data_IF_363293255616
#
_entry.id   IF_363293255616
#
_cell.length_a   1.000
_cell.length_b   1.000
_cell.length_c   1.000
_cell.angle_alpha   90.00
_cell.angle_beta   90.00
_cell.angle_gamma   90.00
#
_symmetry.space_group_name_H-M   'P 1'
#
loop_
_entity.id
_entity.type
_entity.pdbx_description
1 polymer ?
#
# COMPACT_ATOMS: atom_id res chain seq x y z
N UNK A 1 14.89 6.80 5.67
CA UNK A 1 13.64 6.62 4.58
C UNK A 1 13.97 7.11 2.99
N UNK A 2 14.88 8.08 2.87
CA UNK A 2 14.87 7.61 1.00
C UNK A 2 15.33 6.38 0.43
N UNK A 3 16.27 5.72 1.16
CA UNK A 3 16.44 4.57 0.94
C UNK A 3 16.00 3.16 0.34
N UNK A 4 14.70 3.28 1.30
CA UNK A 4 13.60 2.53 1.09
C UNK A 4 12.85 2.51 -0.36
N UNK A 5 12.32 4.14 0.27
CA UNK A 5 11.67 4.91 -1.38
C UNK A 5 12.34 4.33 -2.14
N UNK A 6 13.45 4.62 -2.88
CA UNK A 6 14.41 3.77 -3.99
C UNK A 6 14.24 2.67 -4.36
N UNK A 7 14.48 1.93 -3.36
CA UNK A 7 14.23 0.22 -3.45
C UNK A 7 12.90 0.13 -4.02
N UNK A 8 12.28 0.59 -3.04
CA UNK A 8 10.51 0.54 -3.59
C UNK A 8 10.60 0.70 -5.16
N UNK A 9 10.61 2.16 -5.77
CA UNK A 9 10.71 2.66 -6.78
C UNK A 9 11.40 1.73 -7.99
N UNK A 10 12.71 1.21 -7.32
CA UNK A 10 13.01 0.38 -8.25
C UNK A 10 12.45 -0.81 -8.35
N UNK A 11 11.61 -1.72 -7.75
CA UNK A 11 10.87 -2.75 -7.66
C UNK A 11 9.71 -2.16 -8.74
N UNK A 12 9.03 -0.86 -8.58
CA UNK A 12 7.93 -0.32 -9.08
C UNK A 12 8.23 -0.28 -10.42
N UNK A 13 9.36 0.21 -11.21
CA UNK A 13 9.96 0.53 -12.47
C UNK A 13 10.94 -0.60 -12.76
N UNK A 14 11.85 -1.22 -12.33
CA UNK A 14 12.47 -1.95 -12.87
C UNK A 14 13.68 -1.25 -13.15
N UNK A 15 13.41 0.19 -12.82
CA UNK A 15 15.24 1.12 -12.86
C UNK A 15 15.91 1.11 -12.13
N UNK A 16 16.83 0.80 -11.91
CA UNK A 16 17.90 1.24 -10.54
C UNK A 16 18.16 3.01 -10.74
N UNK A 17 17.68 3.45 -9.22
CA UNK A 17 18.43 4.97 -9.78
C UNK A 17 19.86 5.27 -9.41
N UNK A 18 20.14 6.05 -10.10
CA UNK A 18 21.86 6.32 -10.62
C UNK A 18 22.23 7.33 -8.91
N UNK A 19 21.53 7.07 -8.10
CA UNK A 19 22.28 7.97 -6.76
C UNK A 19 21.36 7.87 -5.83
N UNK A 20 21.80 7.44 -4.56
CA UNK A 20 21.32 7.04 -3.28
C UNK A 20 20.73 8.16 -2.66
N UNK A 21 19.88 8.77 -2.53
CA UNK A 21 19.43 10.09 -2.19
C UNK A 21 18.85 11.26 -3.14
N UNK A 22 18.22 10.16 -4.30
CA UNK A 22 17.83 11.03 -5.28
C UNK A 22 16.60 12.06 -4.53
N UNK A 23 16.41 13.48 -4.54
CA UNK A 23 15.58 14.38 -4.73
C UNK A 23 13.79 13.90 -4.76
N UNK A 24 14.02 12.69 -5.58
CA UNK A 24 12.72 12.16 -6.10
C UNK A 24 11.80 11.20 -5.03
N UNK A 25 13.22 10.39 -4.15
CA UNK A 25 12.80 9.82 -2.81
C UNK A 25 12.42 10.45 -1.61
N UNK A 26 12.78 11.43 -1.63
CA UNK A 26 12.28 12.67 -0.10
C UNK A 26 10.99 12.96 -1.21
N UNK A 27 10.72 13.48 -1.99
CA UNK A 27 9.75 13.74 -2.81
C UNK A 27 8.29 13.18 -2.17
N UNK A 28 8.66 11.91 -2.55
CA UNK A 28 8.02 10.91 -2.25
C UNK A 28 7.56 10.38 -0.97
N UNK A 29 8.55 10.46 -0.15
CA UNK A 29 8.36 10.46 1.28
C UNK A 29 7.33 11.62 2.12
N UNK A 30 7.75 12.70 1.48
CA UNK A 30 6.61 13.70 1.38
C UNK A 30 5.77 13.55 1.81
N UNK A 31 5.59 12.96 0.28
CA UNK A 31 4.11 12.30 0.00
C UNK A 31 3.30 11.33 0.91
N UNK A 32 4.16 10.84 1.04
CA UNK A 32 4.12 9.42 1.94
C UNK A 32 3.11 9.80 3.19
N UNK A 33 4.37 10.80 4.11
CA UNK A 33 4.26 11.31 5.19
C UNK A 33 2.66 12.18 5.53
N UNK A 34 2.72 13.15 3.94
CA UNK A 34 1.59 13.74 3.85
C UNK A 34 0.08 13.12 3.93
N UNK A 35 -0.36 12.14 3.15
CA UNK A 35 -0.75 10.97 3.07
C UNK A 35 -1.48 10.04 4.29
N UNK A 36 -0.41 9.75 5.17
CA UNK A 36 -0.32 9.12 6.11
C UNK A 36 -0.44 9.42 7.53
N UNK A 37 -0.14 10.82 7.75
CA UNK A 37 -0.47 11.76 8.96
C UNK A 37 -1.51 11.45 8.99
N UNK A 38 -2.59 12.28 8.26
CA UNK A 38 -4.04 12.15 8.88
C UNK A 38 -4.80 10.81 9.07
N UNK A 39 -4.11 9.73 8.40
CA UNK A 39 -5.10 8.51 8.46
C UNK A 39 -4.72 8.52 10.22
N UNK A 40 -3.25 8.39 10.17
CA UNK A 40 -2.42 7.63 11.61
C UNK A 40 -3.55 8.69 12.92
N UNK A 41 -3.43 9.96 12.59
CA UNK A 41 -4.43 11.01 13.43
C UNK A 41 -5.65 10.55 14.03
N UNK A 42 -6.24 9.74 12.85
CA UNK A 42 -7.97 8.98 13.11
C UNK A 42 -7.51 7.93 13.57
N UNK A 43 -6.69 7.41 14.15
CA UNK A 43 -6.25 5.90 15.00
C UNK A 43 -7.00 6.07 16.79
N UNK A 44 -7.52 5.06 17.22
CA UNK A 44 -7.93 5.22 18.60
C UNK A 44 -7.11 4.95 19.07
N UNK A 45 -6.60 6.23 20.81
CA UNK A 45 -5.84 5.82 21.31
C UNK A 45 -5.38 4.56 22.18
N UNK A 46 -6.14 3.87 22.07
CA UNK A 46 -6.05 1.93 22.63
C UNK A 46 -5.58 1.31 21.81
N UNK A 47 -5.47 1.33 19.93
CA UNK A 47 -4.61 0.66 18.91
C UNK A 47 -3.60 1.08 19.14
N UNK A 48 -2.96 2.32 19.44
CA UNK A 48 -1.79 3.45 19.50
C UNK A 48 -0.63 2.63 20.81
N UNK A 49 -1.48 2.36 22.01
CA UNK A 49 -0.85 1.95 22.65
C UNK A 49 -0.69 -0.16 23.22
N UNK A 50 0.51 -0.25 22.80
CA UNK A 50 0.44 -1.32 22.75
C UNK A 50 0.41 -2.32 24.64
N UNK A 51 0.47 -1.69 25.24
CA UNK A 51 0.01 -2.04 26.86
C UNK A 51 -2.02 -2.48 27.16
N UNK A 52 -2.98 -2.03 26.20
CA UNK A 52 -3.75 -2.49 26.57
C UNK A 52 -4.53 -3.57 25.41
N UNK A 53 -3.64 -3.67 24.51
CA UNK A 53 -4.17 -5.34 23.35
C UNK A 53 -4.56 -6.24 24.17
N UNK A 54 -4.13 -6.91 25.48
CA UNK A 54 -4.39 -7.69 25.67
C UNK A 54 -6.26 -8.25 26.16
N UNK A 55 -7.05 -7.25 25.95
CA UNK A 55 -8.12 -7.11 26.39
C UNK A 55 -8.88 -6.97 25.30
N UNK A 56 -8.71 -5.74 23.99
CA UNK A 56 -9.84 -5.40 22.88
C UNK A 56 -9.32 -6.30 21.69
N UNK A 57 -10.49 -6.51 20.66
CA UNK A 57 -10.03 -6.99 19.47
C UNK A 57 -9.37 -5.92 18.44
N UNK A 58 -8.35 -7.01 17.26
CA UNK A 58 -7.11 -6.68 16.60
C UNK A 58 -7.39 -5.62 15.40
N UNK A 59 -8.50 -4.94 15.92
CA UNK A 59 -9.61 -4.50 14.28
C UNK A 59 -9.49 -3.03 14.85
N UNK A 60 -9.00 -2.24 16.00
CA UNK A 60 -9.27 -0.73 16.25
C UNK A 60 -8.18 0.12 15.27
N UNK A 61 -7.06 -0.25 14.53
CA UNK A 61 -6.52 0.85 13.36
C UNK A 61 -7.56 0.36 12.10
N UNK A 62 -7.64 -1.18 11.59
CA UNK A 62 -8.68 -1.34 10.42
C UNK A 62 -10.01 -0.98 9.71
N UNK A 63 -10.62 -0.21 10.92
CA UNK A 63 -11.99 0.29 10.40
C UNK A 63 -11.37 1.84 10.02
N UNK A 64 -10.52 2.25 11.05
CA UNK A 64 -9.75 3.68 10.18
C UNK A 64 -9.12 3.49 8.62
N UNK A 65 -8.38 2.38 8.54
CA UNK A 65 -7.90 2.08 7.09
C UNK A 65 -9.07 2.02 6.50
N UNK A 66 -9.25 0.80 6.49
CA UNK A 66 -11.34 0.63 5.21
C UNK A 66 -11.97 2.27 5.42
N UNK A 67 -12.57 3.39 6.18
CA UNK A 67 -12.95 3.60 6.42
C UNK A 67 -12.15 4.75 4.82
N UNK A 68 -10.93 4.57 5.28
CA UNK A 68 -9.77 5.24 4.27
C UNK A 68 -9.86 4.95 3.25
N UNK A 69 -10.01 3.66 2.45
CA UNK A 69 -9.61 3.02 1.17
C UNK A 69 -11.25 3.01 0.84
N UNK A 70 -12.19 3.14 1.71
CA UNK A 70 -13.65 2.69 0.99
C UNK A 70 -14.35 3.43 0.17
N UNK A 71 -13.17 4.51 -0.43
CA UNK A 71 -13.56 5.59 -2.22
C UNK A 71 -12.98 5.47 -3.23
N UNK A 72 -11.83 3.73 -2.86
CA UNK A 72 -11.14 3.36 -3.94
C UNK A 72 -11.29 2.12 -3.20
N UNK A 73 -12.48 1.22 -4.16
CA UNK A 73 -12.80 -0.31 -4.33
C UNK A 73 -11.43 -0.97 -4.68
N UNK A 74 -10.82 -0.80 -5.46
CA UNK A 74 -9.16 -1.21 -5.81
C UNK A 74 -8.26 -1.26 -4.69
N UNK A 75 -7.93 -0.02 -3.88
CA UNK A 75 -7.40 -0.61 -2.92
C UNK A 75 -7.60 -0.78 -1.67
N UNK A 76 -8.74 -1.14 -1.69
CA UNK A 76 -9.59 -1.62 -0.50
C UNK A 76 -9.40 -3.28 -0.86
N UNK A 77 -9.71 -3.38 -1.92
CA UNK A 77 -9.45 -5.41 -2.45
C UNK A 77 -8.16 -5.59 -2.54
N UNK A 78 -7.00 -5.04 -2.74
CA UNK A 78 -5.14 -5.31 -2.58
C UNK A 78 -4.97 -5.17 -0.68
N UNK A 79 -5.76 -4.34 0.10
CA UNK A 79 -5.45 -4.39 1.07
C UNK A 79 -6.25 -5.61 1.92
N UNK A 80 -7.27 -5.75 1.55
CA UNK A 80 -7.75 -7.15 2.26
C UNK A 80 -7.14 -7.80 1.75
N UNK A 81 -7.12 -8.72 0.56
CA UNK A 81 -6.37 -9.29 -0.18
C UNK A 81 -4.81 -9.57 1.23
N UNK A 82 -4.67 -8.75 1.17
CA UNK A 82 -3.47 -8.74 1.80
C UNK A 82 -3.21 -8.84 3.57
N UNK A 83 -4.49 -8.62 3.94
CA UNK A 83 -5.33 -9.10 5.14
C UNK A 83 -5.08 -10.62 5.17
N UNK A 84 -5.79 -11.44 4.01
CA UNK A 84 -5.76 -12.84 3.96
C UNK A 84 -4.54 -13.39 3.76
N UNK A 85 -3.38 -12.69 2.64
CA UNK A 85 -1.96 -13.52 2.99
C UNK A 85 -1.50 -13.44 4.42
N UNK A 86 -1.51 -12.68 5.35
CA UNK A 86 -0.55 -12.58 5.92
C UNK A 86 -1.23 -13.16 7.07
N UNK A 87 -2.84 -13.48 7.77
CA UNK A 87 -3.68 -14.80 8.17
C UNK A 87 -3.02 -16.15 7.77
N UNK A 88 -2.70 -16.18 6.37
CA UNK A 88 -2.70 -17.42 5.58
C UNK A 88 -1.02 -18.31 5.86
N UNK A 89 -0.46 -17.08 6.13
CA UNK A 89 1.14 -16.74 6.44
C UNK A 89 1.66 -16.92 7.87
N UNK A 90 0.82 -16.51 9.02
CA UNK A 90 0.87 -17.02 10.39
C UNK A 90 0.28 -18.29 11.02
N UNK A 91 -1.23 -18.60 10.15
CA UNK A 91 -1.12 -20.04 10.41
C UNK A 91 -0.41 -20.70 9.93
N UNK A 92 0.37 -20.48 8.78
CA UNK A 92 1.85 -21.44 8.32
C UNK A 92 3.04 -21.58 8.86
N UNK A 93 3.37 -20.65 9.96
CA UNK A 93 4.35 -20.36 10.54
C UNK A 93 4.10 -21.04 12.09
N UNK A 94 2.65 -21.51 12.57
CA UNK A 94 2.53 -21.60 13.82
C UNK A 94 2.32 -23.40 13.45
N UNK A 95 2.08 -23.70 12.26
CA UNK A 95 1.89 -25.06 12.31
C UNK A 95 3.30 -26.01 11.93
N UNK A 96 4.12 -24.83 11.71
CA UNK A 96 5.30 -26.11 11.74
C UNK A 96 6.27 -26.33 12.83
N UNK A 97 6.02 -25.57 13.88
CA UNK A 97 5.98 -25.60 15.23
C UNK A 97 5.32 -26.97 16.31
N UNK A 98 4.28 -27.62 15.77
CA UNK A 98 3.83 -28.37 16.51
C UNK A 98 3.58 -29.98 15.42
N UNK A 99 4.28 -31.22 16.43
CA UNK A 99 4.03 -32.38 15.88
C UNK A 99 2.64 -32.62 16.12
N UNK A 100 1.96 -33.51 15.28
CA UNK A 100 0.90 -34.51 15.35
C UNK A 100 -0.41 -33.95 16.37
N UNK A 101 -1.22 -33.15 16.70
CA UNK A 101 -3.21 -33.28 17.00
C UNK A 101 -3.44 -33.18 15.63
N UNK A 102 -4.63 -34.43 15.06
CA UNK A 102 -5.37 -34.14 14.17
C UNK A 102 -6.67 -33.74 15.03
N UNK A 103 -7.20 -32.49 14.59
CA UNK A 103 -8.41 -32.00 14.67
C UNK A 103 -9.12 -31.52 12.89
N UNK A 104 -10.23 -31.47 12.50
CA UNK A 104 -11.24 -31.09 11.22
C UNK A 104 -10.87 -29.29 10.97
N UNK A 105 -9.99 -28.88 9.91
CA UNK A 105 -10.01 -28.03 9.41
C UNK A 105 -10.95 -27.12 9.04
N UNK A 106 -12.08 -26.59 9.41
CA UNK A 106 -13.10 -26.14 9.43
C UNK A 106 -12.99 -24.56 9.99
N UNK A 107 -12.90 -23.79 9.32
CA UNK A 107 -12.88 -22.22 9.35
C UNK A 107 -12.23 -21.51 10.76
N UNK A 108 -10.71 -21.77 10.88
CA UNK A 108 -10.17 -20.37 11.69
C UNK A 108 -10.72 -19.22 10.61
N UNK A 109 -11.55 -18.59 10.54
CA UNK A 109 -11.29 -17.24 9.70
C UNK A 109 -9.90 -16.58 10.32
N UNK A 110 -9.10 -16.11 9.72
CA UNK A 110 -7.59 -15.73 10.71
C UNK A 110 -8.15 -13.93 11.16
N UNK A 111 -7.71 -13.72 12.50
CA UNK A 111 -8.16 -13.08 13.24
C UNK A 111 -7.81 -11.63 12.79
N UNK A 112 -7.46 -11.16 11.61
CA UNK A 112 -7.72 -9.99 10.93
C UNK A 112 -8.59 -10.15 9.96
N UNK A 113 -8.73 -11.44 9.18
CA UNK A 113 -10.25 -11.45 8.03
C UNK A 113 -11.26 -10.86 9.14
N UNK A 114 -11.35 -11.40 10.17
CA UNK A 114 -12.35 -11.52 11.18
C UNK A 114 -12.46 -9.69 11.45
N UNK A 115 -11.57 -9.47 12.10
CA UNK A 115 -11.18 -7.69 12.40
C UNK A 115 -12.20 -6.69 10.87
N UNK A 116 -11.61 -7.70 9.46
CA UNK A 116 -12.36 -6.95 8.15
C UNK A 116 -13.85 -7.13 8.61
N UNK A 117 -13.41 -7.87 8.59
CA UNK A 117 -15.72 -8.46 8.43
C UNK A 117 -16.50 -7.81 9.70
N UNK A 118 -15.79 -7.24 11.03
CA UNK A 118 -16.48 -6.54 12.08
C UNK A 118 -16.65 -4.81 11.68
N UNK A 119 -15.31 -4.66 10.65
CA UNK A 119 -15.32 -2.89 10.80
C UNK A 119 -16.09 -2.78 8.96
N UNK A 120 -16.59 -3.76 8.63
CA UNK A 120 -16.97 -3.62 7.27
C UNK A 120 -18.52 -3.56 7.71
N UNK A 121 -18.78 -4.73 8.78
CA UNK A 121 -20.36 -4.35 9.48
C UNK A 121 -20.45 -2.94 9.77
N UNK A 122 -19.16 -2.57 10.64
CA UNK A 122 -19.56 -1.23 11.54
C UNK A 122 -20.25 0.00 10.38
N UNK A 123 -19.40 -0.21 9.37
CA UNK A 123 -19.44 0.88 8.36
C UNK A 123 -20.97 0.63 7.42
N UNK A 124 -22.00 -0.36 7.84
CA UNK A 124 -23.14 -0.52 7.21
C UNK A 124 -23.12 -0.87 5.72
N UNK A 125 -21.76 -1.79 5.36
CA UNK A 125 -21.45 -2.03 4.00
C UNK A 125 -22.95 -3.30 3.96
N UNK A 126 -23.38 -3.64 2.80
CA UNK A 126 -24.64 -4.78 2.33
C UNK A 126 -23.49 -5.73 2.30
N UNK A 127 -24.45 -7.06 2.84
CA UNK A 127 -23.37 -8.68 3.46
C UNK A 127 -23.23 -8.68 1.96
N UNK A 128 -23.53 -9.13 0.96
CA UNK A 128 -23.28 -9.29 -0.36
C UNK A 128 -21.82 -8.75 -1.03
N UNK A 129 -21.75 -7.58 -0.36
CA UNK A 129 -20.22 -6.63 -0.75
C UNK A 129 -19.51 -7.25 0.26
N UNK A 130 -19.81 -7.34 1.63
CA UNK A 130 -19.02 -7.79 2.31
C UNK A 130 -17.98 -9.14 2.29
N UNK A 131 -19.42 -10.57 1.70
CA UNK A 131 -19.39 -11.11 0.83
C UNK A 131 -18.33 -11.63 -0.48
N UNK A 132 -18.50 -10.55 -1.48
CA UNK A 132 -17.63 -10.64 -2.37
C UNK A 132 -16.53 -10.21 -1.95
N UNK A 133 -15.98 -9.00 -1.36
CA UNK A 133 -14.65 -8.62 -0.80
C UNK A 133 -14.14 -10.02 -0.28
N UNK A 134 -14.50 -10.86 0.60
CA UNK A 134 -13.86 -11.99 1.40
C UNK A 134 -13.91 -13.38 0.94
N UNK A 135 -15.11 -13.66 -0.11
CA UNK A 135 -14.97 -14.61 -0.76
C UNK A 135 -14.72 -15.09 -2.05
N UNK A 136 -14.61 -14.17 -3.07
CA UNK A 136 -14.09 -13.72 -4.08
C UNK A 136 -13.55 -12.55 -4.67
N UNK A 137 -12.08 -12.83 -4.50
CA UNK A 137 -11.22 -11.63 -4.93
C UNK A 137 -11.11 -11.69 -6.37
N UNK A 138 -12.15 -10.93 -7.00
CA UNK A 138 -11.68 -9.86 -7.86
C UNK A 138 -10.48 -9.68 -8.46
N UNK A 139 -9.78 -10.10 -9.36
CA UNK A 139 -8.44 -9.92 -9.90
C UNK A 139 -8.40 -7.70 -9.93
N UNK A 140 -7.56 -7.21 -9.77
CA UNK A 140 -7.66 -5.82 -9.26
C UNK A 140 -6.53 -5.49 -10.46
N UNK A 141 -7.25 -4.75 -11.40
CA UNK A 141 -7.16 -4.46 -13.08
C UNK A 141 -5.04 -3.63 -12.37
N UNK A 142 -5.27 -3.06 -11.55
CA UNK A 142 -4.05 -2.20 -10.83
C UNK A 142 -2.70 -3.09 -10.52
N UNK A 143 -3.18 -4.29 -9.76
CA UNK A 143 -2.75 -5.19 -9.34
C UNK A 143 -1.61 -6.03 -10.52
N UNK A 144 -2.62 -6.43 -11.50
CA UNK A 144 -2.79 -7.55 -12.47
C UNK A 144 -2.08 -6.37 -13.87
N UNK A 145 -2.12 -5.37 -14.32
CA UNK A 145 -1.04 -4.42 -14.99
C UNK A 145 0.28 -4.35 -14.30
N UNK A 146 0.68 -3.85 -12.62
CA UNK A 146 1.70 -3.94 -12.29
C UNK A 146 2.42 -5.44 -12.60
N UNK A 147 1.87 -6.71 -12.41
CA UNK A 147 2.84 -7.76 -12.48
C UNK A 147 2.68 -8.34 -13.44
N UNK A 148 1.74 -8.17 -14.93
CA UNK A 148 2.62 -7.54 -15.86
C UNK A 148 3.82 -7.43 -16.48
N UNK A 149 4.19 -5.77 -15.67
CA UNK A 149 5.25 -5.22 -15.97
C UNK A 149 5.89 -5.29 -15.54
N UNK A 150 6.22 -6.12 -14.49
CA UNK A 150 7.26 -6.42 -13.24
C UNK A 150 7.79 -7.88 -14.12
N UNK A 151 7.22 -8.68 -14.44
CA UNK A 151 7.61 -9.80 -15.27
C UNK A 151 7.93 -9.77 -16.51
N UNK A 152 7.80 -8.75 -17.46
CA UNK A 152 8.32 -8.16 -18.56
C UNK A 152 9.78 -7.40 -18.23
N UNK A 153 10.03 -6.93 -17.54
CA UNK A 153 10.87 -5.93 -16.83
C UNK A 153 12.04 -7.05 -16.47
N UNK A 154 11.39 -7.95 -15.25
CA UNK A 154 12.51 -9.35 -14.59
C UNK A 154 12.66 -10.15 -15.60
N UNK A 155 12.29 -10.11 -16.70
CA UNK A 155 13.02 -11.09 -18.16
C UNK A 155 14.04 -10.47 -19.06
N UNK A 156 13.67 -9.74 -18.76
CA UNK A 156 14.36 -8.75 -19.64
C UNK A 156 16.21 -7.68 -18.90
N UNK A 157 16.10 -8.63 -17.53
CA UNK A 157 17.25 -8.21 -16.29
C UNK A 157 18.12 -9.21 -16.98
N UNK A 158 19.74 -8.85 -16.60
CA UNK A 158 20.83 -9.74 -16.21
C UNK A 158 21.26 -10.03 -15.16
N UNK A 159 21.65 -11.11 -15.11
CA UNK A 159 21.57 -11.50 -13.38
C UNK A 159 21.86 -11.11 -12.49
N UNK A 160 23.02 -10.04 -12.56
CA UNK A 160 23.08 -9.46 -11.18
C UNK A 160 22.26 -8.18 -10.92
N UNK A 161 21.50 -7.39 -12.15
CA UNK A 161 20.56 -6.54 -11.73
C UNK A 161 19.65 -7.47 -11.12
N UNK A 162 18.91 -8.58 -11.85
CA UNK A 162 17.56 -9.68 -11.34
C UNK A 162 18.04 -9.51 -9.59
N UNK A 163 19.54 -9.90 -9.37
CA UNK A 163 19.85 -10.10 -7.81
C UNK A 163 19.41 -8.49 -7.04
N UNK A 164 20.17 -8.07 -7.59
CA UNK A 164 19.69 -6.62 -7.23
C UNK A 164 18.43 -6.20 -6.89
N UNK A 165 17.20 -6.13 -8.10
CA UNK A 165 15.66 -6.11 -7.70
C UNK A 165 14.97 -6.85 -6.72
N UNK A 166 15.57 -8.41 -6.58
CA UNK A 166 15.13 -9.48 -5.80
C UNK A 166 15.60 -8.77 -4.13
N UNK A 167 16.64 -8.26 -3.85
CA UNK A 167 17.46 -7.68 -2.51
C UNK A 167 16.42 -6.95 -2.28
N UNK A 168 15.95 -5.43 -3.19
CA UNK A 168 15.03 -4.67 -3.23
C UNK A 168 13.75 -4.94 -2.74
N UNK A 169 13.79 -6.11 -3.73
CA UNK A 169 12.15 -6.24 -3.24
C UNK A 169 11.54 -6.84 -1.93
N UNK A 170 12.89 -6.96 -0.77
CA UNK A 170 12.83 -7.58 0.57
C UNK A 170 13.03 -6.33 1.39
N UNK A 171 13.40 -5.03 1.02
CA UNK A 171 13.06 -3.81 1.50
C UNK A 171 11.47 -3.49 2.21
N UNK A 172 11.72 -3.07 3.76
CA UNK A 172 10.22 -2.60 3.82
C UNK A 172 10.71 -1.24 4.73
N UNK A 173 9.48 -0.57 4.88
CA UNK A 173 9.49 0.26 6.07
C UNK A 173 10.26 -0.11 6.98
N UNK A 174 9.66 -1.03 8.07
CA UNK A 174 9.84 -2.10 8.95
C UNK A 174 10.94 -2.44 9.13
N UNK A 175 11.75 -2.46 9.90
CA UNK A 175 13.17 -3.28 9.94
C UNK A 175 13.28 -4.52 10.44
N UNK A 176 13.82 -5.12 9.53
CA UNK A 176 13.85 -6.95 9.63
C UNK A 176 14.18 -7.30 10.94
N UNK A 177 14.94 -6.67 11.52
CA UNK A 177 15.72 -7.34 13.07
C UNK A 177 14.88 -6.29 13.91
N UNK A 178 14.56 -6.75 14.22
CA UNK A 178 13.70 -5.77 15.84
C UNK A 178 15.40 -5.81 16.66
N UNK A 179 15.72 -4.78 17.14
CA UNK A 179 17.03 -5.46 18.32
C UNK A 179 16.30 -5.52 19.76
N UNK A 180 17.03 -6.92 20.15
CA UNK A 180 15.63 -7.58 21.28
C UNK A 180 15.86 -7.16 22.22
N UNK A 181 16.28 -5.62 22.80
CA UNK A 181 15.64 -4.74 24.21
C UNK A 181 15.70 -3.41 23.73
N UNK A 182 14.60 -2.85 22.17
CA UNK A 182 14.48 -1.76 22.36
C UNK A 182 12.94 -1.40 22.22
N UNK A 183 12.24 -0.89 23.40
CA UNK A 183 11.17 -0.53 23.05
C UNK A 183 11.23 0.43 21.60
N UNK A 184 10.14 -0.53 20.94
CA UNK A 184 10.16 -0.02 19.29
C UNK A 184 9.46 0.72 19.42
N UNK A 185 10.28 2.10 18.80
CA UNK A 185 9.75 3.22 18.51
C UNK A 185 9.73 3.01 17.13
N UNK A 186 8.57 3.40 16.08
CA UNK A 186 8.49 3.18 14.79
C UNK A 186 9.70 4.51 14.18
N UNK A 187 10.72 4.24 13.96
CA UNK A 187 11.85 5.75 13.63
C UNK A 187 11.16 6.11 12.56
N UNK A 188 10.47 5.25 11.41
CA UNK A 188 10.48 5.53 10.43
C UNK A 188 9.23 6.78 10.37
N UNK A 189 8.13 6.44 11.89
CA UNK A 189 6.74 7.17 11.79
C UNK A 189 6.99 8.65 12.76
N UNK A 190 8.34 8.48 12.73
CA UNK A 190 8.63 9.86 13.97
C UNK A 190 8.27 11.26 13.37
N UNK A 191 8.30 11.39 12.63
CA UNK A 191 7.77 12.90 11.66
C UNK A 191 5.81 12.66 11.45
N UNK A 192 5.46 11.91 11.28
CA UNK A 192 4.26 11.65 11.08
C UNK A 192 3.01 11.90 12.16
N UNK A 193 3.78 11.67 13.35
CA UNK A 193 3.07 11.78 14.76
C UNK A 193 3.81 12.59 15.76
N UNK A 194 3.08 13.63 17.15
CA UNK A 194 3.96 13.93 17.52
C UNK A 194 3.65 13.16 19.01
N UNK A 195 2.71 12.38 19.44
CA UNK A 195 2.50 11.41 20.64
C UNK A 195 2.20 9.99 20.81
N UNK A 196 2.99 9.44 19.56
CA UNK A 196 2.31 8.22 19.56
C UNK A 196 3.40 7.12 20.72
N UNK A 197 2.74 6.83 21.42
CA UNK A 197 3.40 5.73 22.98
C UNK A 197 3.24 4.63 21.94
N UNK A 198 4.42 3.96 21.28
CA UNK A 198 4.61 2.79 21.12
C UNK A 198 3.45 1.83 20.06
N UNK A 199 3.46 2.11 19.20
CA UNK A 199 2.45 0.85 18.01
C UNK A 199 2.89 -0.21 18.27
N UNK A 200 1.43 -0.99 17.76
CA UNK A 200 1.56 -2.70 17.72
C UNK A 200 2.65 -2.04 16.16
N UNK A 201 3.21 -3.63 16.31
CA UNK A 201 4.05 -4.39 15.19
C UNK A 201 3.11 -4.36 13.80
N UNK A 202 1.69 -4.84 14.25
CA UNK A 202 0.57 -4.90 12.85
C UNK A 202 -0.05 -3.60 12.80
N UNK A 203 0.02 -2.96 12.99
CA UNK A 203 -0.15 -1.30 13.46
C UNK A 203 1.07 -0.72 12.20
N UNK A 204 2.09 -1.43 12.61
CA UNK A 204 3.17 -1.01 11.76
C UNK A 204 3.52 -1.20 10.26
N UNK A 205 2.94 -2.59 10.23
CA UNK A 205 3.10 -3.70 9.15
C UNK A 205 2.20 -2.98 7.91
N UNK A 206 0.82 -2.53 8.58
CA UNK A 206 -0.37 -2.15 7.62
C UNK A 206 -0.01 -1.01 7.23
N UNK A 207 0.58 0.18 8.23
CA UNK A 207 1.20 1.37 7.33
C UNK A 207 2.33 1.19 6.30
N UNK A 208 3.13 0.31 6.96
CA UNK A 208 4.68 -0.10 5.81
C UNK A 208 3.67 -0.39 4.77
N UNK A 209 2.41 -1.67 4.63
CA UNK A 209 1.95 -1.34 3.71
C UNK A 209 1.42 -0.50 2.36
N UNK A 210 0.83 0.33 3.01
CA UNK A 210 -0.16 1.56 2.51
C UNK A 210 1.23 2.04 2.19
N UNK A 211 2.04 2.15 2.72
CA UNK A 211 3.59 3.09 2.27
C UNK A 211 4.10 2.54 0.97
N UNK A 212 4.03 1.58 1.21
CA UNK A 212 4.58 0.62 -0.59
C UNK A 212 3.47 0.91 -1.40
N UNK A 213 2.31 0.84 -1.13
CA UNK A 213 0.96 1.07 -2.27
C UNK A 213 1.13 2.75 -2.54
N UNK A 214 1.64 3.47 -1.39
CA UNK A 214 1.60 4.90 -2.47
C UNK A 214 2.79 5.04 -3.09
N UNK A 215 3.67 4.42 -2.95
CA UNK A 215 5.24 4.64 -3.76
C UNK A 215 4.45 4.11 -5.23
N UNK A 216 3.91 2.76 -4.86
CA UNK A 216 3.20 2.17 -6.58
C UNK A 216 2.97 2.99 -7.40
N UNK A 217 1.93 3.42 -6.56
CA UNK A 217 0.58 4.58 -6.99
C UNK A 217 1.82 5.69 -7.73
N UNK A 218 2.37 6.36 -7.27
CA UNK A 218 2.99 7.37 -7.75
C UNK A 218 3.75 7.45 -9.08
N UNK A 219 4.93 5.95 -8.70
CA UNK A 219 5.36 5.29 -10.44
C UNK A 219 4.04 4.76 -11.39
N UNK A 220 3.00 4.23 -11.16
CA UNK A 220 1.95 4.05 -11.97
C UNK A 220 1.28 5.41 -12.74
N UNK A 221 1.09 6.79 -11.94
CA UNK A 221 0.66 7.87 -12.06
C UNK A 221 1.72 8.85 -13.11
N UNK A 222 3.07 8.65 -13.15
CA UNK A 222 4.18 8.38 -13.99
C UNK A 222 4.16 8.11 -14.86
N UNK A 223 3.85 6.60 -15.32
CA UNK A 223 3.41 6.65 -16.42
C UNK A 223 2.01 6.90 -17.12
N UNK A 224 1.13 6.83 -16.40
CA UNK A 224 -0.19 7.94 -16.40
C UNK A 224 0.29 9.60 -17.68
N UNK A 225 1.36 10.06 -16.60
CA UNK A 225 1.61 11.18 -17.31
C UNK A 225 2.38 11.12 -18.42
N UNK A 226 3.47 10.15 -18.63
CA UNK A 226 4.23 9.96 -19.58
C UNK A 226 3.56 9.28 -21.00
N UNK A 227 2.38 8.73 -20.68
CA UNK A 227 1.46 8.36 -22.07
C UNK A 227 0.96 9.25 -22.81
N UNK A 228 0.46 9.97 -21.63
CA UNK A 228 -0.32 11.21 -22.30
C UNK A 228 0.33 12.77 -22.83
N UNK A 229 1.74 12.75 -22.60
CA UNK A 229 2.40 13.35 -22.96
C UNK A 229 2.84 12.87 -24.12
N UNK A 230 3.59 11.60 -24.87
CA UNK A 230 3.85 10.87 -25.78
C UNK A 230 2.87 10.67 -26.91
N UNK A 231 1.54 10.81 -26.50
CA UNK A 231 0.38 9.74 -27.30
C UNK A 231 -1.16 10.98 -27.04
N UNK A 232 -1.10 11.94 -26.28
CA UNK A 232 -2.43 12.70 -26.25
C UNK A 232 -3.56 11.33 -25.41
N UNK A 233 -3.02 10.69 -24.92
CA UNK A 233 -4.29 9.76 -24.42
C UNK A 233 -5.26 10.55 -23.23
N UNK A 234 -5.00 11.28 -22.57
CA UNK A 234 -6.53 12.02 -21.89
C UNK A 234 -6.29 11.21 -21.07
N UNK A 235 -5.81 10.27 -20.02
CA UNK A 235 -5.96 9.14 -19.38
C UNK A 235 -5.76 9.98 -17.73
N UNK A 236 -5.00 10.62 -17.49
CA UNK A 236 -4.82 11.40 -16.48
C UNK A 236 -6.53 11.96 -16.28
N UNK A 237 -7.03 12.49 -16.59
CA UNK A 237 -8.66 12.99 -16.71
C UNK A 237 -9.38 11.92 -16.53
N UNK A 238 -9.50 10.86 -17.18
CA UNK A 238 -10.19 9.57 -16.69
C UNK A 238 -9.87 9.24 -15.72
N UNK A 239 -8.88 9.30 -14.75
CA UNK A 239 -8.42 8.97 -13.44
C UNK A 239 -9.15 10.21 -12.76
N UNK A 240 -9.53 11.18 -13.20
CA UNK A 240 -9.81 12.25 -12.14
C UNK A 240 -11.55 12.67 -12.24
N UNK A 241 -11.85 11.90 -13.63
CA UNK A 241 -13.45 11.67 -13.64
C UNK A 241 -14.06 10.91 -12.95
N UNK A 242 -13.53 9.83 -12.31
CA UNK A 242 -14.06 8.85 -12.11
C UNK A 242 -14.39 8.86 -10.75
N UNK A 243 -16.39 9.46 -10.61
CA UNK A 243 -17.06 8.97 -9.29
C UNK A 243 -17.87 7.87 -9.41
N UNK A 244 -17.12 6.81 -8.94
CA UNK A 244 -17.23 5.25 -9.21
C UNK A 244 -17.84 4.44 -10.42
N UNK A 245 -17.23 4.85 -11.70
CA UNK A 245 -17.52 3.80 -12.71
C UNK A 245 -16.07 2.88 -12.92
N UNK A 246 -15.69 1.98 -12.23
CA UNK A 246 -15.06 1.10 -12.26
C UNK A 246 -14.45 0.45 -13.58
N UNK A 247 -15.33 0.48 -14.70
CA UNK A 247 -15.00 0.44 -16.12
C UNK A 247 -13.92 1.29 -16.92
N UNK A 248 -14.01 2.22 -16.86
CA UNK A 248 -13.04 3.64 -17.10
C UNK A 248 -11.61 3.10 -16.36
N UNK A 249 -11.84 3.19 -14.97
CA UNK A 249 -10.44 2.59 -14.77
C UNK A 249 -9.33 1.37 -14.99
N UNK A 250 -10.76 0.44 -15.45
CA UNK A 250 -9.77 -0.64 -15.95
C UNK A 250 -9.41 -0.57 -17.25
N UNK A 251 -10.31 0.56 -18.07
CA UNK A 251 -9.27 0.72 -19.15
C UNK A 251 -7.95 1.67 -19.41
N UNK A 252 -7.88 2.73 -17.99
CA UNK A 252 -6.91 3.01 -18.24
C UNK A 252 -5.53 1.91 -17.83
N UNK A 253 -5.99 1.27 -16.77
CA UNK A 253 -4.84 0.14 -16.81
C UNK A 253 -4.88 -0.70 -17.81
N UNK A 254 -5.52 -1.14 -18.52
CA UNK A 254 -5.57 -2.03 -19.45
C UNK A 254 -4.43 -1.60 -20.29
N UNK A 255 -4.20 -0.29 -20.91
CA UNK A 255 -3.31 0.80 -21.84
C UNK A 255 -2.68 0.74 -20.92
N UNK A 256 -2.08 1.07 -19.81
CA UNK A 256 -0.74 1.08 -19.13
C UNK A 256 -0.29 -0.22 -18.71
N UNK A 257 -0.84 -1.87 -19.18
CA UNK A 257 -0.25 -2.95 -18.86
C UNK A 257 1.11 -3.53 -19.54
N UNK A 258 0.56 -2.53 -20.74
CA UNK A 258 1.81 -3.01 -21.93
C UNK A 258 3.06 -1.73 -21.66
N UNK A 259 2.59 -0.74 -20.91
CA UNK A 259 3.93 1.00 -20.52
C UNK A 259 5.09 -0.25 -19.97
N UNK A 260 5.79 0.31 -20.24
CA UNK A 260 7.23 0.17 -19.61
C UNK A 260 8.05 1.38 -19.22
N UNK A 261 8.75 1.46 -17.97
CA UNK A 261 9.74 2.64 -18.16
C UNK A 261 10.87 2.52 -18.81
N UNK A 262 11.31 4.26 -20.00
CA UNK A 262 12.71 3.72 -20.10
C UNK A 262 13.16 4.62 -19.94
N UNK A 263 12.85 5.46 -18.68
CA UNK A 263 14.00 6.16 -18.06
C UNK A 263 13.45 6.45 -16.65
N UNK A 264 14.27 6.57 -15.57
CA UNK A 264 14.32 6.95 -14.19
C UNK A 264 13.29 7.91 -13.97
N UNK A 265 12.46 7.94 -13.07
CA UNK A 265 11.25 8.96 -12.22
C UNK A 265 12.03 10.29 -12.12
N UNK A 266 11.60 10.73 -12.58
CA UNK A 266 12.23 12.27 -12.55
C UNK A 266 11.43 13.29 -11.09
N UNK A 267 12.20 14.53 -10.27
CA UNK A 267 11.74 15.02 -9.20
C UNK A 267 10.57 15.59 -9.50
N UNK A 268 10.29 16.07 -11.08
CA UNK A 268 9.41 17.04 -11.58
C UNK A 268 8.57 16.26 -12.03
N UNK A 269 8.27 15.49 -12.39
CA UNK A 269 7.40 14.09 -12.29
C UNK A 269 6.85 13.61 -11.10
N UNK A 270 7.08 13.59 -10.17
CA UNK A 270 6.13 13.29 -9.08
C UNK A 270 5.98 14.16 -8.50
N UNK A 271 6.41 15.66 -8.45
CA UNK A 271 5.69 16.84 -8.21
C UNK A 271 4.72 17.26 -9.00
N UNK A 272 4.63 17.02 -10.48
CA UNK A 272 4.02 16.41 -11.42
C UNK A 272 2.23 15.92 -10.54
N UNK A 273 2.96 14.68 -10.41
CA UNK A 273 1.63 13.84 -10.13
C UNK A 273 0.99 13.79 -8.74
N UNK A 274 2.23 14.82 -8.08
CA UNK A 274 1.47 15.44 -6.38
C UNK A 274 0.65 16.61 -6.91
N UNK A 275 1.06 17.68 -8.07
CA UNK A 275 0.07 18.57 -8.05
C UNK A 275 -1.09 18.13 -8.44
N UNK A 276 -1.03 17.45 -9.28
CA UNK A 276 -2.40 16.48 -10.48
C UNK A 276 -3.02 15.78 -9.40
N UNK A 277 -2.41 14.93 -8.88
CA UNK A 277 -3.29 13.96 -8.15
C UNK A 277 -3.33 13.88 -6.87
N UNK A 278 -2.89 14.93 -6.14
CA UNK A 278 -3.47 15.49 -4.65
C UNK A 278 -3.76 16.86 -4.76
N UNK A 279 -5.33 16.84 -4.27
CA UNK A 279 -5.92 17.92 -4.03
C UNK A 279 -5.59 18.39 -2.76
N UNK A 280 -4.96 19.57 -2.59
CA UNK A 280 -3.91 20.46 -1.74
C UNK A 280 -2.65 19.93 -1.67
N UNK A 281 -1.79 19.95 -2.70
CA UNK A 281 -0.68 20.45 -2.37
C UNK A 281 0.16 21.23 -2.21
N UNK A 282 -0.88 22.71 -2.48
CA UNK A 282 -0.41 24.00 -2.02
C UNK A 282 -1.23 24.19 -0.59
N UNK A 283 -2.51 23.82 -0.05
CA UNK A 283 -3.73 24.04 0.73
C UNK A 283 -3.07 23.03 1.97
N UNK A 284 -3.13 23.47 3.39
CA UNK A 284 -3.44 22.88 4.34
C UNK A 284 -4.93 22.33 5.27
N UNK A 285 -6.04 22.84 4.32
CA UNK A 285 -6.87 22.98 5.25
C UNK A 285 -8.32 22.55 4.54
N UNK A 286 -8.32 21.49 3.74
CA UNK A 286 -9.29 20.42 3.49
C UNK A 286 -8.69 18.52 4.00
N UNK A 287 -9.90 17.98 4.51
CA UNK A 287 -9.61 16.86 4.93
C UNK A 287 -9.12 15.50 4.11
N UNK A 288 -8.88 14.39 4.69
CA UNK A 288 -7.95 13.27 3.89
C UNK A 288 -8.85 12.95 2.74
N UNK A 289 -8.65 13.82 1.82
CA UNK A 289 -8.83 13.33 0.50
C UNK A 289 -7.32 12.40 -0.21
N UNK A 290 -7.57 11.47 0.09
CA UNK A 290 -6.72 10.38 -0.55
C UNK A 290 -7.14 10.14 -1.97
N UNK A 291 -6.20 10.80 -2.79
CA UNK A 291 -6.34 10.84 -4.39
C UNK A 291 -5.39 9.57 -4.94
N UNK A 292 -3.92 9.85 -4.39
CA UNK A 292 -2.97 8.91 -4.84
C UNK A 292 -3.89 7.46 -4.41
N UNK A 293 -4.26 6.71 -3.31
CA UNK A 293 -4.45 5.43 -3.08
C UNK A 293 -5.96 5.50 -3.53
N UNK A 294 -6.68 6.44 -4.29
CA UNK A 294 -8.25 6.47 -5.39
C UNK A 294 -7.53 5.65 -6.69
N UNK A 295 -6.05 5.99 -7.15
CA UNK A 295 -6.03 5.20 -8.44
C UNK A 295 -5.47 4.00 -8.27
#
# INVERSE_FOLDING_TARGET
MADVVENLLFVATGIPHPCRASPCAELVWEIIVRELSPLIATFPESALCSAQLKRQSTSGHILPIIRFLARNNGALRRFIARMAVNDAVQQHVCEGDLEEVSAPVEKRAGARIAAVKEALTELNWPYDTVAEYLMQPKECPVKRARLVRADRVTQAMDPATYQAFCEARTVSFIPQKAPKKRNFNGHWLSGMTKDLEMLSHTVEQDLAYLAGEIVSAVADLVLVLRADQRDGTHLRYAILRVEGDTQQLAEVWACLREEKFVSVITAEEVLNVARIFCTNFSSRDSGPNCLLLTV
#
